data_IF_730745582323
#
_entry.id   IF_730745582323
#
_cell.length_a   1.000
_cell.length_b   1.000
_cell.length_c   1.000
_cell.angle_alpha   90.00
_cell.angle_beta   90.00
_cell.angle_gamma   90.00
#
_symmetry.space_group_name_H-M   'P 1'
#
loop_
_entity.id
_entity.type
_entity.pdbx_description
1 polymer ?
#
# COMPACT_ATOMS: atom_id res chain seq x y z
N UNK A 1 -0.16 -10.13 26.42
CA UNK A 1 -0.26 -9.26 25.60
C UNK A 1 -1.74 -9.10 25.05
N UNK A 2 -2.79 -8.60 25.59
CA UNK A 2 -4.61 -8.59 25.10
C UNK A 2 -4.40 -8.68 23.79
N UNK A 3 -5.15 -9.29 23.32
CA UNK A 3 -5.70 -9.38 21.48
C UNK A 3 -5.98 -7.92 20.99
N UNK A 4 -6.62 -7.54 22.37
CA UNK A 4 -7.15 -6.04 21.62
C UNK A 4 -5.88 -4.72 21.70
N UNK A 5 -5.21 -5.04 22.07
CA UNK A 5 -4.35 -4.38 22.13
C UNK A 5 -2.67 -4.19 21.09
N UNK A 6 -3.26 -5.32 20.50
CA UNK A 6 -2.24 -5.73 19.41
C UNK A 6 -3.04 -5.27 18.15
N UNK A 7 -4.50 -5.50 18.26
CA UNK A 7 -5.42 -4.84 16.98
C UNK A 7 -5.24 -3.10 17.04
N UNK A 8 -5.59 -2.93 17.78
CA UNK A 8 -5.28 -1.31 18.28
C UNK A 8 -3.79 -0.92 17.41
N UNK A 9 -3.15 -1.57 18.23
CA UNK A 9 -1.65 -0.94 17.39
C UNK A 9 -1.07 -1.08 15.95
N UNK A 10 -2.02 -2.03 15.75
CA UNK A 10 -2.04 -2.33 13.81
C UNK A 10 -2.87 -1.48 13.36
N UNK A 11 -4.03 -1.10 13.78
CA UNK A 11 -4.71 0.20 13.21
C UNK A 11 -4.13 1.52 13.65
N UNK A 12 -3.41 1.96 14.76
CA UNK A 12 -2.92 3.20 14.00
C UNK A 12 -1.35 2.93 13.51
N UNK A 13 -0.87 1.31 13.30
CA UNK A 13 0.25 1.96 12.03
C UNK A 13 -0.41 1.85 10.94
N UNK A 14 -1.35 1.34 10.67
CA UNK A 14 -2.24 1.38 9.62
C UNK A 14 -2.49 2.92 8.94
N UNK A 15 -3.01 3.64 9.83
CA UNK A 15 -3.30 5.46 9.94
C UNK A 15 -2.06 6.08 9.22
N UNK A 16 -0.86 5.62 10.11
CA UNK A 16 0.32 6.35 9.82
C UNK A 16 0.54 6.25 8.86
N UNK A 17 0.80 4.78 8.34
CA UNK A 17 1.30 4.19 7.14
C UNK A 17 0.79 4.84 6.05
N UNK A 18 -0.42 5.19 6.17
CA UNK A 18 -1.87 5.34 4.77
C UNK A 18 -1.46 7.26 5.02
N UNK A 19 -1.61 7.77 5.92
CA UNK A 19 -0.70 9.15 6.01
C UNK A 19 0.68 9.06 5.49
N UNK A 20 1.16 8.62 5.43
CA UNK A 20 2.70 9.12 4.91
C UNK A 20 2.45 8.71 3.30
N UNK A 21 2.01 7.53 2.68
CA UNK A 21 1.46 7.29 1.53
C UNK A 21 1.04 8.14 0.72
N UNK A 22 -0.02 8.47 1.51
CA UNK A 22 -0.91 9.90 1.08
C UNK A 22 -0.11 11.18 0.46
N UNK A 23 0.80 11.83 1.67
CA UNK A 23 1.79 13.05 1.32
C UNK A 23 2.85 12.32 0.20
N UNK A 24 3.47 11.07 0.15
CA UNK A 24 4.71 11.07 -0.19
C UNK A 24 4.12 10.64 -1.94
N UNK A 25 2.80 10.59 -2.14
CA UNK A 25 2.36 10.72 -3.48
C UNK A 25 2.18 11.78 -4.41
N UNK A 26 2.69 12.88 -3.80
CA UNK A 26 2.44 14.33 -4.25
C UNK A 26 3.86 13.92 -4.96
N UNK A 27 5.03 13.29 -4.84
CA UNK A 27 6.12 12.92 -5.19
C UNK A 27 5.53 11.86 -6.25
N UNK A 28 5.36 12.04 -7.40
CA UNK A 28 4.82 11.21 -8.65
C UNK A 28 5.85 11.58 -9.68
N UNK A 29 6.53 10.34 -10.82
CA UNK A 29 6.60 10.72 -11.80
C UNK A 29 6.13 10.16 -13.01
N UNK A 30 6.52 10.50 -13.99
CA UNK A 30 5.59 9.87 -15.00
C UNK A 30 6.39 8.82 -15.67
N UNK A 31 6.12 7.83 -16.15
CA UNK A 31 7.16 6.77 -17.22
C UNK A 31 6.87 7.08 -18.11
N UNK A 32 8.00 7.22 -19.16
CA UNK A 32 8.13 7.67 -20.55
C UNK A 32 7.66 6.47 -21.50
N UNK A 33 6.88 5.47 -21.51
CA UNK A 33 6.19 4.50 -21.52
C UNK A 33 4.75 3.94 -21.69
N UNK A 34 4.69 4.69 -20.30
CA UNK A 34 3.11 4.35 -19.46
C UNK A 34 1.83 5.56 -20.41
N UNK A 35 1.14 5.21 -20.04
CA UNK A 35 -0.42 5.80 -20.00
C UNK A 35 -0.17 6.99 -19.25
N UNK A 36 -0.51 8.50 -19.89
CA UNK A 36 -0.35 9.61 -19.09
C UNK A 36 -1.04 9.37 -17.37
N UNK A 37 -2.41 8.27 -17.08
CA UNK A 37 -3.01 8.22 -15.91
C UNK A 37 -2.03 7.14 -15.02
N UNK A 38 -0.68 7.16 -15.66
CA UNK A 38 -0.11 5.66 -14.68
C UNK A 38 1.00 6.40 -14.56
N UNK A 39 1.60 6.63 -13.17
CA UNK A 39 2.60 7.65 -12.51
C UNK A 39 3.13 6.20 -11.84
N UNK A 40 4.56 6.43 -11.89
CA UNK A 40 5.15 6.08 -11.01
C UNK A 40 5.46 7.05 -9.27
N UNK A 41 4.62 6.22 -8.23
CA UNK A 41 4.78 7.07 -7.11
C UNK A 41 6.14 6.13 -6.12
N UNK A 42 6.36 6.97 -5.22
CA UNK A 42 7.17 6.27 -3.96
C UNK A 42 5.92 6.03 -3.15
N UNK A 43 4.84 6.14 -3.03
CA UNK A 43 3.94 6.16 -1.98
C UNK A 43 3.18 4.63 -1.87
N UNK A 44 3.80 3.64 -2.92
CA UNK A 44 3.77 2.42 -2.59
C UNK A 44 5.22 1.80 -1.38
N UNK A 45 5.36 2.21 -1.03
CA UNK A 45 6.97 1.79 -0.40
C UNK A 45 6.14 1.51 1.25
N UNK A 46 5.18 2.87 1.85
CA UNK A 46 4.87 2.63 3.18
C UNK A 46 4.01 1.65 3.07
N UNK A 47 2.75 1.45 1.77
CA UNK A 47 1.75 0.07 1.22
C UNK A 47 2.76 -1.42 2.05
N UNK A 48 4.30 -1.34 1.36
CA UNK A 48 5.36 -2.39 1.01
C UNK A 48 5.30 -2.93 2.76
N UNK A 49 6.10 -1.90 3.46
CA UNK A 49 6.28 -1.85 4.54
C UNK A 49 5.14 -2.71 5.85
N UNK A 50 4.33 -1.75 5.98
CA UNK A 50 3.24 -2.13 6.22
C UNK A 50 2.39 -4.21 5.77
N UNK A 51 2.73 -4.00 4.05
CA UNK A 51 2.41 -5.35 4.10
C UNK A 51 3.13 -6.77 4.45
N UNK A 52 4.84 -6.23 4.60
CA UNK A 52 5.58 -7.23 5.00
C UNK A 52 6.08 -7.04 6.56
N UNK A 53 5.21 -5.74 7.27
CA UNK A 53 5.38 -6.21 8.92
C UNK A 53 4.25 -6.74 9.54
N UNK A 54 3.18 -6.58 9.01
CA UNK A 54 1.76 -6.81 9.04
C UNK A 54 1.07 -7.94 8.75
N UNK A 55 1.41 -8.01 7.28
CA UNK A 55 0.52 -9.26 6.33
C UNK A 55 0.04 -8.10 5.14
N UNK A 56 -0.30 -9.06 3.87
CA UNK A 56 -0.59 -8.86 2.87
C UNK A 56 -1.67 -7.96 2.65
N UNK A 57 -2.97 -8.02 3.80
CA UNK A 57 -4.04 -7.27 3.37
C UNK A 57 -3.84 -5.87 4.23
N UNK A 58 -2.81 -5.98 4.80
CA UNK A 58 -2.86 -4.45 5.95
C UNK A 58 -1.77 -4.05 4.82
N UNK A 59 -1.10 -4.45 3.54
CA UNK A 59 -0.70 -3.33 2.91
C UNK A 59 -1.29 -3.28 1.68
N UNK A 60 -2.78 -4.13 1.35
CA UNK A 60 -3.76 -3.54 0.74
C UNK A 60 -4.38 -2.56 1.30
N UNK A 61 -4.84 -2.70 2.51
CA UNK A 61 -5.85 -1.95 3.17
C UNK A 61 -5.29 -0.44 3.03
N UNK A 62 -3.81 -0.48 3.43
CA UNK A 62 -2.89 1.18 3.43
C UNK A 62 -3.15 2.11 2.02
N UNK A 63 -2.95 0.86 0.93
CA UNK A 63 -3.19 1.90 -0.60
C UNK A 63 -4.32 1.85 -0.74
N UNK A 64 -5.31 0.97 -0.34
CA UNK A 64 -6.54 1.27 -0.57
C UNK A 64 -7.10 2.96 0.16
N UNK A 65 -6.61 3.37 1.20
CA UNK A 65 -6.91 4.03 1.93
C UNK A 65 -6.35 5.42 1.71
N UNK A 66 -4.25 5.48 1.01
CA UNK A 66 -4.04 6.07 0.42
C UNK A 66 -4.85 6.74 -0.99
N UNK A 67 -5.46 5.82 -2.14
CA UNK A 67 -6.00 5.91 -2.98
C UNK A 67 -7.54 6.78 -2.90
N UNK A 68 -8.31 6.58 -1.62
CA UNK A 68 -9.73 6.74 -1.60
C UNK A 68 -9.26 8.60 -1.00
N UNK A 69 -8.23 8.57 0.07
CA UNK A 69 -7.70 9.83 0.27
C UNK A 69 -7.51 10.92 -1.30
N UNK A 70 -6.62 10.50 -1.77
CA UNK A 70 -6.38 10.61 -3.47
C UNK A 70 -7.87 10.75 -3.85
N UNK A 71 -9.02 10.37 -4.19
CA UNK A 71 -9.85 10.58 -5.14
C UNK A 71 -10.60 11.87 -4.50
N UNK A 72 -10.33 12.44 -3.36
CA UNK A 72 -10.60 13.88 -2.95
C UNK A 72 -10.45 14.97 -3.71
N UNK A 73 -8.73 14.85 -4.10
CA UNK A 73 -8.19 15.98 -4.63
C UNK A 73 -8.01 15.77 -5.80
N UNK A 74 -8.40 14.49 -7.05
CA UNK A 74 -7.96 14.27 -7.88
C UNK A 74 -8.69 14.42 -9.42
N UNK A 75 -8.58 14.88 -10.85
CA UNK A 75 -8.51 15.65 -11.76
C UNK A 75 -9.08 14.42 -12.99
N UNK A 76 -8.37 13.70 -12.86
CA UNK A 76 -8.82 12.34 -14.07
C UNK A 76 -9.63 11.70 -14.04
N UNK A 77 -10.80 12.28 -13.33
CA UNK A 77 -12.09 11.24 -13.05
C UNK A 77 -12.09 9.90 -12.36
N UNK A 78 -11.05 9.78 -11.95
CA UNK A 78 -10.87 8.13 -10.82
C UNK A 78 -10.77 7.46 -11.55
N UNK A 79 -10.19 7.34 -12.95
CA UNK A 79 -9.66 6.32 -13.85
C UNK A 79 -8.05 5.81 -13.72
N UNK A 80 -7.00 6.82 -13.21
CA UNK A 80 -5.98 6.88 -12.23
C UNK A 80 -5.85 5.92 -11.27
N UNK A 81 -6.74 6.59 -10.25
CA UNK A 81 -6.82 6.08 -8.97
C UNK A 81 -7.18 4.91 -9.16
N UNK A 82 -8.18 4.13 -9.43
CA UNK A 82 -8.63 2.73 -10.10
C UNK A 82 -7.53 1.91 -9.80
N UNK A 83 -6.88 2.62 -11.11
CA UNK A 83 -5.34 1.97 -12.31
C UNK A 83 -4.21 1.45 -10.98
N UNK A 84 -4.23 3.11 -10.25
CA UNK A 84 -3.29 3.06 -8.72
C UNK A 84 -3.81 1.88 -7.74
N UNK A 85 -4.51 1.65 -7.51
CA UNK A 85 -5.08 0.75 -6.61
C UNK A 85 -4.87 -0.23 -7.13
N UNK A 86 -5.07 -0.83 -8.21
CA UNK A 86 -5.41 -2.35 -8.91
C UNK A 86 -3.85 -2.86 -8.73
N UNK A 87 -3.07 -1.64 -9.13
CA UNK A 87 -1.52 -2.21 -9.84
C UNK A 87 -0.56 -2.25 -8.77
N UNK A 88 -0.93 -1.09 -7.89
CA UNK A 88 0.05 -1.10 -6.62
C UNK A 88 -0.86 -2.08 -5.67
N UNK A 89 -1.78 -2.20 -5.75
CA UNK A 89 -2.94 -3.55 -4.76
C UNK A 89 -2.37 -4.78 -5.23
N UNK A 90 -2.40 -5.69 -5.92
CA UNK A 90 -2.15 -6.39 -6.55
C UNK A 90 0.09 -6.34 -6.21
N UNK A 91 0.64 -5.86 -6.76
CA UNK A 91 2.28 -5.61 -6.45
C UNK A 91 2.34 -5.49 -5.26
N UNK A 92 1.93 -4.87 -3.83
CA UNK A 92 1.53 -5.17 -2.73
C UNK A 92 1.21 -6.46 -1.87
N UNK A 93 0.56 -6.99 -2.34
CA UNK A 93 -0.38 -7.88 -2.18
C UNK A 93 0.86 -9.26 -2.28
N UNK A 94 1.42 -9.56 -3.28
CA UNK A 94 1.97 -10.37 -4.10
C UNK A 94 3.23 -10.45 -3.27
N UNK A 95 3.70 -9.43 -3.53
CA UNK A 95 5.04 -8.98 -2.59
C UNK A 95 5.10 -9.37 -0.93
N UNK A 96 4.27 -9.14 -0.25
CA UNK A 96 3.90 -9.57 0.75
C UNK A 96 3.35 -10.77 1.02
N UNK A 97 2.61 -11.42 0.09
CA UNK A 97 2.32 -12.50 0.41
C UNK A 97 3.48 -13.91 0.38
N UNK A 98 4.49 -13.77 -1.03
CA UNK A 98 5.38 -14.03 -0.64
C UNK A 98 6.48 -13.71 0.15
N UNK A 99 6.71 -12.70 0.92
CA UNK A 99 7.92 -12.48 1.73
C UNK A 99 7.59 -13.61 3.61
N UNK A 100 5.64 -13.26 3.10
CA UNK A 100 5.30 -14.20 4.79
C UNK A 100 5.16 -15.78 4.39
N UNK A 101 5.26 -16.08 2.88
CA UNK A 101 5.77 -17.59 3.02
C UNK A 101 7.02 -18.03 2.58
N UNK A 102 7.97 -16.90 2.40
CA UNK A 102 9.77 -17.44 2.87
C UNK A 102 10.11 -17.33 4.28
N UNK A 103 9.62 -16.61 4.68
CA UNK A 103 9.73 -15.99 6.01
C UNK A 103 9.11 -17.12 6.97
N UNK A 104 7.92 -18.02 6.63
CA UNK A 104 7.29 -18.95 7.12
C UNK A 104 8.01 -20.23 7.11
N UNK A 105 8.52 -20.85 5.98
CA UNK A 105 9.83 -21.58 5.54
C UNK A 105 10.89 -21.68 6.27
N UNK A 106 11.48 -20.44 6.53
CA UNK A 106 12.68 -20.46 7.02
C UNK A 106 12.96 -20.80 8.81
N UNK A 107 11.58 -20.73 9.30
CA UNK A 107 11.26 -20.90 10.60
C UNK A 107 11.11 -22.53 11.04
N UNK A 108 10.86 -23.18 10.28
CA UNK A 108 10.34 -24.75 10.16
C UNK A 108 11.95 -24.91 10.32
N UNK A 109 12.77 -25.87 11.33
CA UNK A 109 13.61 -26.85 11.62
C UNK A 109 13.70 -27.48 10.22
#
# INVERSE_FOLDING_TARGET
>A
MSHDQKKLRNLVKVGILSAMSFILMFVQFPIPVAPPFMKVDLADVPALIGGFSMGPVYGVLIQLIKNVLNLTKTSTGGVGEISNFIVGGLFVFISASIYKKIKQRKMQP
#
